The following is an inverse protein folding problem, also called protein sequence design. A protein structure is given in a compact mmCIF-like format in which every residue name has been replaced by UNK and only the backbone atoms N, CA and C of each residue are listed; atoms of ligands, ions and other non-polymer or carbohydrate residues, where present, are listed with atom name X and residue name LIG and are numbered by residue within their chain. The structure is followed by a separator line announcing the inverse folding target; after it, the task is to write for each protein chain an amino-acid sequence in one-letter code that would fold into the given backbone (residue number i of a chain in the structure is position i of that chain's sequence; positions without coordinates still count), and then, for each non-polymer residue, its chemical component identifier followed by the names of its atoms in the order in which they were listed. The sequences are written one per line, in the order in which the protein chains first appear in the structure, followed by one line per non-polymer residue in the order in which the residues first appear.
data_IF_355168353743
#
_entry.id   IF_355168353743
#
_cell.length_a   1.000
_cell.length_b   1.000
_cell.length_c   1.000
_cell.angle_alpha   90.00
_cell.angle_beta   90.00
_cell.angle_gamma   90.00
#
_symmetry.space_group_name_H-M   'P 1'
#
loop_
_entity.id
_entity.type
_entity.pdbx_description
1 polymer ?
#
# COMPACT_ATOMS: atom_id res chain seq x y z
N UNK A 1 8.07 -14.45 -25.75
CA UNK A 1 6.58 -14.10 -26.42
C UNK A 1 6.84 -12.35 -26.44
N UNK A 2 6.56 -11.47 -27.72
CA UNK A 2 6.48 -10.32 -27.76
C UNK A 2 4.87 -9.95 -27.25
N UNK A 3 5.29 -8.46 -26.67
CA UNK A 3 4.27 -8.24 -26.09
C UNK A 3 4.23 -7.11 -26.73
N UNK A 4 2.84 -6.24 -27.14
CA UNK A 4 2.46 -5.06 -28.03
C UNK A 4 1.60 -4.60 -26.38
N UNK A 5 1.56 -2.94 -26.51
CA UNK A 5 0.36 -2.44 -25.96
C UNK A 5 -0.02 -1.02 -26.97
N UNK A 6 -0.95 -1.29 -26.83
CA UNK A 6 -2.26 -0.41 -27.37
C UNK A 6 -2.74 0.34 -26.64
N UNK A 7 -2.44 1.87 -26.90
CA UNK A 7 -2.44 2.90 -26.29
C UNK A 7 -3.60 3.66 -26.66
N UNK A 8 -4.82 4.06 -26.45
CA UNK A 8 -5.83 4.89 -26.42
C UNK A 8 -5.84 6.49 -26.20
N UNK A 9 -5.47 7.49 -27.20
CA UNK A 9 -5.06 8.65 -26.58
C UNK A 9 -6.37 9.57 -27.18
N UNK A 10 -6.50 10.93 -26.03
CA UNK A 10 -7.23 12.06 -26.39
C UNK A 10 -6.38 13.16 -26.25
N UNK A 11 -6.51 13.93 -27.75
CA UNK A 11 -5.34 14.88 -28.23
C UNK A 11 -6.06 15.97 -27.60
N UNK A 12 -5.10 17.20 -26.73
CA UNK A 12 -5.28 18.10 -26.04
C UNK A 12 -5.81 19.10 -26.41
N UNK A 13 -6.71 20.02 -26.80
CA UNK A 13 -7.25 20.94 -27.61
C UNK A 13 -6.72 21.82 -26.94
N UNK A 14 -6.45 23.36 -28.25
CA UNK A 14 -5.63 24.70 -28.05
C UNK A 14 -6.41 25.31 -26.95
N UNK A 15 -7.31 24.89 -26.42
CA UNK A 15 -7.99 25.77 -25.60
C UNK A 15 -7.67 25.81 -23.57
N UNK A 16 -7.04 24.35 -23.85
CA UNK A 16 -6.46 24.08 -22.66
C UNK A 16 -5.37 24.30 -21.98
N UNK A 17 -4.21 24.82 -23.20
CA UNK A 17 -3.28 25.26 -22.90
C UNK A 17 -3.16 27.02 -22.68
N UNK A 18 -3.94 27.36 -23.36
CA UNK A 18 -3.89 29.20 -22.90
C UNK A 18 -4.58 28.59 -21.61
N UNK A 19 -5.24 28.25 -20.97
CA UNK A 19 -6.42 28.47 -19.34
C UNK A 19 -4.60 28.86 -18.44
N UNK A 20 -3.98 27.80 -18.68
CA UNK A 20 -2.62 28.14 -18.36
C UNK A 20 -1.74 29.14 -18.00
N UNK A 21 -1.66 29.61 -19.52
CA UNK A 21 -0.88 30.56 -19.53
C UNK A 21 -1.85 32.23 -19.23
N UNK A 22 -3.16 32.09 -19.24
CA UNK A 22 -3.85 33.43 -19.03
C UNK A 22 -4.27 33.33 -17.22
N UNK A 23 -4.05 32.05 -16.67
CA UNK A 23 -4.08 32.29 -15.28
C UNK A 23 -2.46 33.16 -14.41
N UNK A 24 -1.47 32.58 -15.51
CA UNK A 24 -0.15 33.47 -15.07
C UNK A 24 0.17 34.35 -15.62
N UNK A 25 -0.89 35.29 -16.29
CA UNK A 25 -0.85 36.27 -17.17
C UNK A 25 -1.61 37.50 -16.39
N UNK A 26 -2.84 37.40 -16.10
CA UNK A 26 -4.00 37.95 -15.29
C UNK A 26 -3.73 37.89 -13.59
N UNK A 27 -2.27 37.44 -13.26
CA UNK A 27 -1.81 38.33 -12.12
C UNK A 27 -0.82 39.55 -12.35
N UNK A 28 -0.22 39.81 -13.55
CA UNK A 28 0.53 40.62 -13.94
C UNK A 28 0.22 41.28 -15.25
N UNK A 29 -0.99 41.97 -15.14
CA UNK A 29 -1.19 43.55 -15.88
C UNK A 29 -2.88 44.06 -16.05
N UNK A 30 -2.73 45.46 -14.97
CA UNK A 30 -3.90 45.91 -15.35
C UNK A 30 -3.49 47.03 -15.74
N UNK A 31 -3.81 47.74 -17.27
CA UNK A 31 -3.86 48.69 -18.18
C UNK A 31 -3.98 48.23 -19.59
N UNK A 32 -4.98 49.19 -20.04
CA UNK A 32 -5.80 49.92 -21.10
C UNK A 32 -5.44 49.13 -22.82
N UNK A 33 -7.04 49.82 -22.81
CA UNK A 33 -7.71 49.70 -24.33
C UNK A 33 -7.41 49.18 -25.44
N UNK A 34 -8.50 48.54 -26.70
CA UNK A 34 -9.17 48.62 -27.92
C UNK A 34 -8.51 48.27 -28.94
N UNK A 35 -9.60 47.65 -29.79
CA UNK A 35 -9.66 47.38 -31.30
C UNK A 35 -8.71 46.83 -31.53
N UNK A 36 -9.23 45.38 -32.21
CA UNK A 36 -9.93 45.26 -33.47
C UNK A 36 -10.41 43.84 -34.10
N UNK A 37 -11.59 43.92 -34.88
CA UNK A 37 -12.32 43.29 -35.81
C UNK A 37 -11.74 41.69 -35.95
N UNK A 38 -12.91 40.94 -36.39
CA UNK A 38 -13.54 39.58 -37.31
C UNK A 38 -12.37 39.03 -37.82
N UNK A 39 -12.09 37.51 -37.44
CA UNK A 39 -12.46 36.30 -38.33
C UNK A 39 -12.78 35.12 -37.77
N UNK A 40 -13.99 35.07 -37.90
CA UNK A 40 -15.19 33.76 -36.86
C UNK A 40 -14.46 32.56 -38.90
N UNK A 41 -13.48 31.84 -38.39
CA UNK A 41 -13.23 30.78 -38.76
C UNK A 41 -13.60 29.14 -38.35
N UNK A 42 -14.73 29.28 -38.26
CA UNK A 42 -14.92 27.36 -38.02
C UNK A 42 -14.14 26.42 -38.26
N UNK A 43 -13.54 25.73 -37.26
CA UNK A 43 -12.80 24.73 -37.09
C UNK A 43 -13.67 23.58 -36.23
N UNK A 44 -14.53 22.78 -37.08
CA UNK A 44 -14.91 21.35 -36.55
C UNK A 44 -13.46 20.67 -35.63
N UNK A 45 -13.83 20.95 -34.19
CA UNK A 45 -12.73 20.20 -33.40
C UNK A 45 -13.67 18.82 -33.08
N UNK A 46 -13.74 18.06 -33.91
CA UNK A 46 -13.86 16.94 -33.81
C UNK A 46 -12.38 16.18 -32.81
N UNK A 47 -12.62 15.63 -31.62
CA UNK A 47 -12.30 14.94 -30.74
C UNK A 47 -11.84 13.65 -31.72
N UNK A 48 -10.26 13.48 -32.84
CA UNK A 48 -10.24 12.37 -32.98
C UNK A 48 -9.23 11.48 -32.10
N UNK A 49 -9.87 10.27 -31.83
CA UNK A 49 -9.45 9.60 -30.71
C UNK A 49 -8.34 8.76 -31.55
N UNK A 50 -7.07 8.62 -31.12
CA UNK A 50 -5.75 8.56 -31.85
C UNK A 50 -5.43 7.37 -31.29
N UNK A 51 -4.70 5.97 -31.54
CA UNK A 51 -4.45 4.96 -31.53
C UNK A 51 -2.09 5.05 -31.41
N UNK A 52 -2.20 4.85 -30.38
CA UNK A 52 -0.36 4.43 -30.37
C UNK A 52 -0.33 3.48 -29.56
N UNK A 53 0.67 2.21 -30.69
CA UNK A 53 1.20 1.15 -30.64
C UNK A 53 2.36 0.95 -30.41
N UNK A 54 2.88 0.09 -29.36
CA UNK A 54 4.08 0.17 -28.99
C UNK A 54 4.69 -1.18 -28.51
N UNK A 55 5.76 -2.07 -28.83
CA UNK A 55 6.14 -2.98 -28.57
C UNK A 55 6.61 -2.95 -26.56
N UNK A 56 6.07 -3.66 -25.74
CA UNK A 56 6.49 -3.74 -24.05
C UNK A 56 7.52 -4.64 -24.47
N UNK A 57 8.54 -3.99 -23.36
CA UNK A 57 9.20 -4.95 -22.94
C UNK A 57 9.11 -5.52 -21.17
N UNK A 58 9.55 -6.51 -21.19
CA UNK A 58 9.60 -7.08 -19.93
C UNK A 58 10.83 -7.21 -19.57
N UNK A 59 11.47 -6.13 -18.82
CA UNK A 59 13.29 -5.97 -18.57
C UNK A 59 13.48 -6.17 -17.42
N UNK A 60 12.60 -6.72 -16.34
CA UNK A 60 13.05 -7.27 -15.43
C UNK A 60 11.61 -8.19 -14.64
N UNK A 61 11.44 -9.67 -14.67
CA UNK A 61 11.05 -10.22 -13.87
C UNK A 61 10.96 -9.46 -12.66
N UNK A 62 9.98 -9.76 -11.22
CA UNK A 62 10.37 -9.93 -9.77
C UNK A 62 11.09 -11.12 -9.40
N UNK A 63 11.66 -11.07 -9.02
CA UNK A 63 12.63 -12.22 -8.91
C UNK A 63 11.84 -13.23 -8.71
N UNK A 64 12.10 -14.78 -9.34
CA UNK A 64 11.73 -15.73 -8.91
C UNK A 64 11.86 -16.85 -7.68
N UNK A 65 11.04 -15.77 -6.79
CA UNK A 65 11.33 -16.97 -5.34
C UNK A 65 10.65 -18.27 -5.15
N UNK A 66 11.94 -18.72 -4.84
CA UNK A 66 11.44 -20.65 -4.62
C UNK A 66 11.32 -21.00 -6.21
N UNK A 67 11.94 -21.26 -6.77
CA UNK A 67 11.37 -21.49 -8.61
C UNK A 67 10.10 -21.94 -8.91
N UNK A 68 9.57 -20.86 -8.81
CA UNK A 68 7.98 -21.19 -8.82
C UNK A 68 7.29 -20.50 -10.20
N UNK A 69 6.79 -21.68 -10.84
CA UNK A 69 6.28 -21.37 -12.34
C UNK A 69 5.53 -20.00 -12.86
N UNK A 70 5.30 -19.09 -12.22
CA UNK A 70 5.14 -17.87 -11.97
C UNK A 70 4.98 -16.76 -11.18
N UNK A 71 5.50 -15.52 -12.21
CA UNK A 71 6.19 -14.55 -11.39
C UNK A 71 5.66 -13.69 -11.58
N UNK A 72 5.50 -12.21 -10.61
CA UNK A 72 5.23 -10.73 -10.95
C UNK A 72 6.44 -10.13 -12.02
N UNK A 73 5.63 -9.42 -12.96
CA UNK A 73 6.51 -8.68 -13.37
C UNK A 73 6.11 -6.92 -13.76
N UNK A 74 6.62 -6.12 -14.83
CA UNK A 74 6.46 -5.25 -15.32
C UNK A 74 6.78 -5.57 -16.49
N UNK A 75 5.42 -4.81 -17.26
CA UNK A 75 5.56 -4.29 -18.62
C UNK A 75 5.62 -3.11 -19.01
N UNK A 76 7.38 -2.73 -19.31
CA UNK A 76 7.03 -1.60 -20.09
C UNK A 76 7.32 -0.86 -20.79
N UNK A 77 6.49 0.11 -21.03
CA UNK A 77 6.09 0.68 -22.44
C UNK A 77 6.39 2.03 -22.62
N UNK A 78 8.13 2.56 -22.95
CA UNK A 78 7.91 4.05 -23.41
C UNK A 78 7.06 4.45 -24.62
N UNK A 79 6.84 5.64 -23.88
CA UNK A 79 6.01 6.79 -24.43
C UNK A 79 6.90 7.65 -25.75
N UNK A 80 6.46 8.15 -26.84
CA UNK A 80 7.24 8.88 -27.72
C UNK A 80 7.44 10.26 -26.77
N UNK A 81 8.26 11.05 -26.76
CA UNK A 81 8.82 12.18 -26.50
C UNK A 81 7.86 12.90 -27.03
N UNK A 82 7.45 13.85 -25.80
CA UNK A 82 6.59 14.93 -26.18
C UNK A 82 5.21 14.41 -26.17
N UNK A 83 4.91 13.19 -25.72
CA UNK A 83 3.46 12.83 -25.87
C UNK A 83 2.69 13.17 -24.36
N UNK A 84 3.53 13.58 -23.54
CA UNK A 84 2.21 13.93 -22.10
C UNK A 84 1.95 15.59 -22.40
N UNK A 85 2.80 16.15 -23.28
CA UNK A 85 2.25 17.70 -23.79
C UNK A 85 0.89 17.74 -24.87
N UNK A 86 0.97 17.05 -25.59
CA UNK A 86 -0.07 16.84 -26.79
C UNK A 86 -1.23 15.63 -26.60
N UNK A 87 -0.61 14.79 -25.58
CA UNK A 87 -1.80 14.16 -25.16
C UNK A 87 -1.96 13.27 -23.93
N UNK A 88 -3.55 12.68 -23.50
CA UNK A 88 -3.76 12.03 -22.17
C UNK A 88 -3.61 9.99 -22.63
N UNK A 89 -3.20 9.66 -21.82
CA UNK A 89 -3.84 8.26 -21.94
C UNK A 89 -5.34 8.10 -21.86
N UNK A 90 -6.09 7.05 -22.23
CA UNK A 90 -7.42 7.05 -21.97
C UNK A 90 -7.59 5.47 -21.64
N UNK A 91 -7.03 4.35 -22.46
CA UNK A 91 -6.98 2.85 -22.19
C UNK A 91 -5.92 2.56 -22.67
N UNK A 92 -5.59 1.24 -22.11
CA UNK A 92 -4.28 0.81 -22.32
C UNK A 92 -4.65 -0.88 -22.82
N UNK A 93 -4.57 -1.75 -24.19
CA UNK A 93 -4.47 -3.07 -24.28
C UNK A 93 -3.52 -3.74 -24.47
N UNK A 94 -3.38 -5.07 -23.81
CA UNK A 94 -1.97 -5.58 -24.07
C UNK A 94 -3.22 -7.09 -25.05
N UNK A 95 -1.66 -6.99 -26.12
CA UNK A 95 -1.27 -7.67 -27.33
C UNK A 95 -0.49 -8.46 -27.17
N UNK A 96 -0.85 -10.31 -27.23
CA UNK A 96 0.22 -10.77 -26.84
C UNK A 96 0.56 -11.41 -28.52
N UNK A 97 2.16 -11.48 -29.02
CA UNK A 97 1.84 -12.08 -29.99
C UNK A 97 2.48 -10.80 -31.22
N UNK A 98 1.40 -10.84 -32.12
CA UNK A 98 1.59 -9.91 -33.52
C UNK A 98 1.37 -8.34 -33.39
N UNK A 99 2.01 -7.74 -33.93
CA UNK A 99 1.04 -6.18 -33.88
C UNK A 99 0.17 -5.82 -34.65
N UNK A 100 -0.77 -4.99 -33.29
CA UNK A 100 -2.40 -4.60 -34.02
C UNK A 100 -3.03 -5.97 -33.92
N UNK A 101 -2.97 -6.96 -33.72
CA UNK A 101 -4.34 -7.77 -33.40
C UNK A 101 -5.39 -7.68 -32.19
N UNK A 102 -6.30 -8.28 -32.48
CA UNK A 102 -7.34 -7.84 -31.72
C UNK A 102 -7.18 -8.33 -30.00
N UNK A 103 -7.03 -7.42 -29.74
CA UNK A 103 -6.87 -7.56 -27.91
C UNK A 103 -7.48 -8.08 -27.00
N UNK A 104 -7.53 -9.38 -26.78
CA UNK A 104 -8.38 -10.40 -25.86
C UNK A 104 -8.72 -9.41 -24.88
N UNK A 105 -7.63 -8.58 -24.35
CA UNK A 105 -8.04 -7.77 -23.14
C UNK A 105 -8.41 -5.97 -23.14
N UNK A 106 -9.58 -5.49 -22.78
CA UNK A 106 -9.70 -3.53 -22.46
C UNK A 106 -9.31 -3.45 -21.05
N UNK A 107 -8.11 -3.38 -20.77
CA UNK A 107 -7.80 -2.79 -19.05
C UNK A 107 -8.15 -1.45 -19.33
N UNK A 108 -9.23 -0.71 -18.80
CA UNK A 108 -8.98 0.21 -18.22
C UNK A 108 -7.55 1.00 -17.61
N UNK A 109 -6.83 2.09 -18.10
CA UNK A 109 -5.85 2.56 -17.57
C UNK A 109 -5.82 2.22 -16.19
N UNK A 110 -5.02 1.15 -15.59
CA UNK A 110 -5.15 1.86 -14.15
C UNK A 110 -4.53 3.00 -14.00
N UNK A 111 -5.23 3.51 -13.05
CA UNK A 111 -5.81 5.39 -13.18
C UNK A 111 -4.53 5.78 -13.90
N UNK A 112 -4.53 6.39 -15.13
CA UNK A 112 -3.54 7.79 -15.36
C UNK A 112 -3.79 8.59 -14.86
N UNK A 113 -3.24 8.73 -13.59
CA UNK A 113 -2.72 9.46 -12.58
C UNK A 113 -1.63 9.99 -13.07
N UNK A 114 -1.80 11.83 -13.77
CA UNK A 114 -0.73 12.31 -14.51
C UNK A 114 0.01 12.67 -13.01
N UNK A 115 1.57 13.00 -13.31
CA UNK A 115 1.96 13.16 -12.39
C UNK A 115 1.61 15.04 -12.30
N UNK A 116 0.70 15.10 -10.76
CA UNK A 116 -0.21 16.48 -10.79
C UNK A 116 0.89 17.17 -10.33
N UNK A 117 0.58 18.29 -10.59
CA UNK A 117 1.06 19.60 -11.06
C UNK A 117 1.42 19.58 -9.02
N UNK A 118 2.62 20.15 -8.44
CA UNK A 118 3.18 20.65 -7.42
C UNK A 118 1.86 21.19 -6.21
N UNK A 119 0.59 21.52 -6.92
CA UNK A 119 -0.25 21.93 -6.01
C UNK A 119 -1.45 21.13 -6.00
N UNK A 120 -1.47 19.97 -6.40
CA UNK A 120 -2.63 19.11 -6.39
C UNK A 120 -2.42 18.57 -4.68
N UNK A 121 -3.17 18.72 -4.18
CA UNK A 121 -3.41 17.84 -2.26
C UNK A 121 -3.85 16.57 -2.40
N UNK A 122 -2.88 15.49 -1.46
CA UNK A 122 -3.09 14.33 -1.72
C UNK A 122 -4.54 13.82 -1.28
N UNK A 123 -4.93 12.97 -2.14
CA UNK A 123 -6.20 12.22 -1.53
C UNK A 123 -6.41 11.65 -0.06
N UNK A 124 -4.92 10.92 0.10
CA UNK A 124 -4.42 10.59 1.35
C UNK A 124 -3.03 10.66 1.94
N UNK A 125 -2.96 11.00 3.30
CA UNK A 125 -1.48 11.83 3.90
C UNK A 125 -0.86 10.07 4.02
N UNK A 126 -1.41 9.14 4.51
CA UNK A 126 -1.16 7.56 4.80
C UNK A 126 -2.03 6.15 4.13
N UNK A 127 -1.54 5.33 2.71
CA UNK A 127 -2.51 4.23 2.75
C UNK A 127 -1.73 3.32 2.94
N UNK A 128 -2.35 2.16 3.55
CA UNK A 128 -1.98 1.17 4.26
C UNK A 128 -1.97 0.11 3.31
N UNK A 129 -1.23 -0.44 2.47
CA UNK A 129 -1.33 -1.55 1.55
C UNK A 129 -0.89 -2.53 2.27
N UNK A 130 -2.04 -4.08 2.30
CA UNK A 130 -1.88 -5.06 3.26
C UNK A 130 -1.71 -6.40 1.96
N UNK A 131 -1.41 -7.30 2.59
CA UNK A 131 -0.92 -8.56 1.82
C UNK A 131 -2.27 -9.33 1.75
N UNK A 132 -2.63 -10.33 0.21
CA UNK A 132 -3.76 -10.87 -0.27
C UNK A 132 -4.35 -11.59 0.90
N UNK A 133 -5.63 -11.23 1.18
CA UNK A 133 -6.33 -12.23 1.55
C UNK A 133 -6.85 -13.26 1.46
N UNK A 134 -5.87 -14.57 1.97
CA UNK A 134 -6.11 -16.03 1.97
C UNK A 134 -6.47 -16.93 2.37
N UNK A 135 -6.61 -18.34 2.53
CA UNK A 135 -6.84 -19.37 3.12
C UNK A 135 -8.59 -19.05 4.22
N UNK A 136 -9.38 -18.60 3.50
CA UNK A 136 -10.57 -18.16 3.74
C UNK A 136 -10.16 -16.89 5.24
N UNK A 137 -9.15 -16.15 5.38
CA UNK A 137 -8.71 -15.31 6.34
C UNK A 137 -10.35 -14.81 6.85
N UNK A 138 -10.67 -15.39 8.55
CA UNK A 138 -11.85 -15.33 8.95
C UNK A 138 -11.46 -15.01 10.10
N UNK A 139 -10.41 -13.83 10.63
CA UNK A 139 -10.10 -13.77 12.37
C UNK A 139 -10.73 -12.03 12.08
N UNK A 140 -12.09 -12.30 11.98
CA UNK A 140 -12.28 -10.54 11.93
C UNK A 140 -11.79 -9.61 13.47
N UNK A 141 -11.50 -10.01 14.38
CA UNK A 141 -11.05 -9.05 15.00
C UNK A 141 -9.48 -8.89 15.02
N UNK A 142 -8.64 -9.40 14.46
CA UNK A 142 -7.62 -8.71 13.96
C UNK A 142 -6.97 -7.97 13.23
N UNK A 143 -8.83 -7.80 12.11
CA UNK A 143 -8.94 -7.01 11.24
C UNK A 143 -9.25 -5.37 12.04
N UNK A 144 -10.53 -5.52 13.19
CA UNK A 144 -10.85 -4.45 13.66
C UNK A 144 -9.72 -3.97 14.29
N UNK A 145 -8.94 -4.94 14.42
CA UNK A 145 -8.01 -4.43 15.36
C UNK A 145 -6.62 -3.19 14.47
N UNK A 146 -6.24 -4.42 13.27
CA UNK A 146 -5.71 -3.50 12.13
C UNK A 146 -6.03 -2.26 11.64
N UNK A 147 -7.18 -2.08 11.75
CA UNK A 147 -7.65 -0.67 10.93
C UNK A 147 -8.04 0.25 11.92
N UNK A 148 -8.15 -0.03 13.44
CA UNK A 148 -8.72 0.92 14.36
C UNK A 148 -7.30 1.19 14.87
N UNK A 149 -6.13 0.17 14.94
CA UNK A 149 -4.48 0.59 15.60
C UNK A 149 -4.32 1.92 14.29
N UNK A 150 -3.88 1.37 13.11
CA UNK A 150 -3.37 1.99 11.98
C UNK A 150 -4.14 3.38 11.91
N UNK A 151 -5.35 3.73 11.81
CA UNK A 151 -6.20 4.75 11.84
C UNK A 151 -5.66 5.70 12.98
N UNK A 152 -5.16 5.46 14.12
CA UNK A 152 -4.96 6.30 15.44
C UNK A 152 -3.31 6.18 15.06
N UNK A 153 -2.75 5.95 14.47
CA UNK A 153 -1.33 6.09 13.74
C UNK A 153 -1.14 6.81 13.20
N UNK A 154 -2.30 7.20 12.38
CA UNK A 154 -2.38 7.99 11.26
C UNK A 154 -3.09 7.91 9.89
N UNK A 155 -3.23 6.31 9.67
CA UNK A 155 -3.78 6.00 8.44
C UNK A 155 -5.13 6.57 7.84
N UNK A 156 -5.07 6.62 6.51
CA UNK A 156 -6.36 7.93 6.05
C UNK A 156 -7.31 6.40 4.79
N UNK A 157 -6.24 5.90 4.33
CA UNK A 157 -6.98 4.86 4.01
C UNK A 157 -6.54 3.47 3.92
N UNK A 158 -7.44 2.31 3.12
CA UNK A 158 -6.60 1.14 3.23
C UNK A 158 -6.61 0.22 1.69
N UNK A 159 -6.06 -0.71 1.36
CA UNK A 159 -6.14 -1.30 0.43
C UNK A 159 -5.86 -2.56 0.61
N UNK A 160 -7.29 -3.67 -0.06
CA UNK A 160 -7.02 -5.21 0.51
C UNK A 160 -6.86 -6.03 -0.92
N UNK A 161 -6.46 -7.05 -0.89
CA UNK A 161 -6.96 -7.97 -2.31
C UNK A 161 -7.06 -8.98 -1.32
N UNK A 162 -8.53 -9.35 -1.98
CA UNK A 162 -9.13 -10.86 -1.70
C UNK A 162 -9.30 -11.75 -2.76
N UNK A 163 -8.19 -12.95 -2.42
CA UNK A 163 -8.28 -13.90 -2.84
C UNK A 163 -9.09 -15.08 -2.53
N UNK A 164 -9.39 -14.73 -0.91
CA UNK A 164 -10.16 -15.88 -0.09
C UNK A 164 -10.25 -15.14 1.54
N UNK A 165 -11.49 -14.63 1.79
CA UNK A 165 -12.04 -14.10 3.05
C UNK A 165 -13.06 -14.81 3.54
N UNK A 166 -13.22 -14.98 4.88
CA UNK A 166 -14.58 -15.64 5.57
C UNK A 166 -15.59 -14.39 5.32
N UNK A 167 -17.14 -15.13 5.20
CA UNK A 167 -17.92 -13.85 5.34
C UNK A 167 -17.89 -13.05 6.53
N UNK A 168 -17.90 -13.23 8.25
CA UNK A 168 -17.32 -12.08 9.01
C UNK A 168 -16.48 -10.82 8.77
N UNK A 169 -15.22 -11.46 8.02
CA UNK A 169 -14.39 -10.38 7.32
C UNK A 169 -15.07 -9.42 6.26
N UNK A 170 -15.88 -10.19 5.74
CA UNK A 170 -16.68 -9.21 4.67
C UNK A 170 -17.61 -8.33 5.27
N UNK A 171 -18.09 -8.66 6.50
CA UNK A 171 -19.30 -8.24 7.40
C UNK A 171 -18.30 -6.98 7.72
N UNK A 172 -17.45 -6.68 8.20
CA UNK A 172 -16.70 -5.98 8.60
C UNK A 172 -16.05 -4.84 7.72
N UNK A 173 -15.67 -5.19 6.33
CA UNK A 173 -15.14 -4.60 5.37
C UNK A 173 -16.37 -3.72 4.32
N UNK A 174 -17.62 -4.63 4.60
CA UNK A 174 -18.56 -3.30 4.42
C UNK A 174 -19.38 -2.60 5.22
N UNK A 175 -18.84 -2.37 6.50
CA UNK A 175 -19.05 -1.00 7.01
C UNK A 175 -18.15 -0.28 6.80
N UNK A 176 -16.71 -0.03 6.37
CA UNK A 176 -15.60 0.03 6.22
C UNK A 176 -16.10 0.89 4.89
N UNK A 177 -15.80 0.32 3.77
CA UNK A 177 -16.13 0.65 2.39
C UNK A 177 -17.49 1.59 2.23
N UNK A 178 -18.19 1.92 2.88
CA UNK A 178 -19.23 2.87 3.44
C UNK A 178 -18.61 4.24 3.99
N UNK A 179 -17.53 4.18 4.76
CA UNK A 179 -16.56 5.45 5.12
C UNK A 179 -15.86 6.15 3.74
N UNK A 180 -15.60 5.25 3.23
CA UNK A 180 -14.73 5.33 1.52
C UNK A 180 -13.26 5.36 2.11
N UNK A 181 -13.15 4.72 3.14
CA UNK A 181 -11.49 4.78 3.95
C UNK A 181 -11.05 2.66 3.46
N UNK A 182 -11.60 2.06 2.95
CA UNK A 182 -11.02 1.01 2.40
C UNK A 182 -11.54 0.99 0.49
N UNK A 183 -10.24 -0.31 0.13
CA UNK A 183 -10.72 -0.42 -1.06
C UNK A 183 -10.36 -1.95 -1.07
N UNK A 184 -11.36 -2.42 -1.39
CA UNK A 184 -10.80 -4.52 -1.45
C UNK A 184 -11.11 -4.36 -2.84
N UNK A 185 -9.95 -4.64 -3.68
CA UNK A 185 -9.72 -5.49 -4.28
C UNK A 185 -10.14 -6.58 -4.93
N UNK A 186 -10.61 -7.22 -6.45
CA UNK A 186 -10.80 -9.04 -6.49
C UNK A 186 -9.43 -9.30 -6.64
N UNK A 187 -9.00 -10.46 -6.16
CA UNK A 187 -7.80 -11.48 -6.97
C UNK A 187 -7.88 -12.39 -7.38
N UNK A 188 -8.23 -12.55 -7.97
CA UNK A 188 -8.55 -13.81 -8.85
C UNK A 188 -6.87 -14.28 -9.20
N UNK A 189 -6.49 -15.24 -9.29
CA UNK A 189 -5.51 -16.26 -9.74
C UNK A 189 -5.39 -17.08 -10.73
N UNK A 190 -5.48 -17.43 -11.46
CA UNK A 190 -5.77 -18.19 -13.16
C UNK A 190 -4.55 -18.73 -12.84
N UNK A 191 -4.06 -19.49 -11.86
CA UNK A 191 -3.08 -20.53 -11.43
C UNK A 191 -2.82 -21.33 -10.24
N UNK A 192 -1.66 -21.98 -9.99
CA UNK A 192 -2.07 -22.86 -8.23
C UNK A 192 -1.44 -22.09 -7.65
N UNK A 193 -2.03 -21.50 -6.62
CA UNK A 193 -1.40 -20.80 -5.08
C UNK A 193 -1.37 -21.61 -4.21
N UNK A 194 -0.60 -21.47 -2.94
CA UNK A 194 -0.42 -21.74 -1.68
C UNK A 194 -1.88 -22.54 -0.94
N UNK A 195 -1.70 -23.77 -0.16
CA UNK A 195 -3.18 -24.11 0.21
C UNK A 195 -2.14 -24.59 1.71
N UNK A 196 -3.55 -24.66 3.21
CA UNK A 196 -3.79 -25.23 3.89
C UNK A 196 -4.41 -26.02 4.59
N UNK A 197 -4.09 -26.96 4.59
CA UNK A 197 -2.60 -27.68 4.79
C UNK A 197 -2.30 -28.01 3.08
N UNK A 198 -0.50 -28.07 3.50
CA UNK A 198 0.27 -27.87 2.55
C UNK A 198 -0.08 -28.88 1.07
N UNK A 199 -0.53 -28.90 -0.36
CA UNK A 199 -0.36 -29.39 -1.02
C UNK A 199 0.94 -30.72 -1.71
N UNK A 200 0.59 -31.71 -1.83
CA UNK A 200 1.48 -32.39 -2.56
C UNK A 200 1.75 -31.68 -4.16
N UNK A 201 0.60 -30.81 -4.68
CA UNK A 201 1.78 -30.32 -5.55
C UNK A 201 2.34 -28.55 -5.11
N UNK A 202 3.09 -28.15 -5.90
CA UNK A 202 4.11 -27.05 -5.18
C UNK A 202 3.10 -26.07 -5.70
N UNK A 203 2.92 -24.70 -5.52
CA UNK A 203 2.48 -23.38 -5.72
C UNK A 203 3.10 -22.90 -6.97
N UNK A 204 2.28 -22.64 -7.96
CA UNK A 204 2.96 -21.70 -8.96
C UNK A 204 3.39 -20.52 -8.76
N UNK A 205 2.77 -19.77 -8.00
CA UNK A 205 3.58 -18.19 -7.58
C UNK A 205 3.68 -18.46 -5.94
N UNK A 206 4.29 -17.75 -5.83
CA UNK A 206 4.56 -17.41 -4.53
C UNK A 206 3.59 -16.81 -3.93
N UNK A 207 3.25 -17.34 -2.39
CA UNK A 207 2.38 -16.55 -1.20
C UNK A 207 1.13 -15.68 -2.28
N UNK A 208 0.37 -16.57 -2.82
CA UNK A 208 -1.04 -15.51 -3.37
C UNK A 208 -0.59 -14.18 -4.39
N UNK A 209 0.55 -14.42 -4.59
CA UNK A 209 1.08 -13.65 -5.71
C UNK A 209 1.23 -12.14 -5.29
N UNK A 210 1.67 -12.40 -3.72
CA UNK A 210 1.64 -10.91 -3.33
C UNK A 210 2.69 -9.73 -3.38
N UNK A 211 3.62 -9.94 -3.86
CA UNK A 211 4.52 -9.13 -4.60
C UNK A 211 3.62 -8.39 -5.61
N UNK A 212 2.70 -9.14 -6.58
CA UNK A 212 2.26 -8.50 -7.86
C UNK A 212 1.17 -7.58 -7.05
N UNK A 213 0.53 -7.97 -5.70
CA UNK A 213 -0.51 -7.21 -5.18
C UNK A 213 0.00 -5.65 -4.21
N UNK A 214 1.28 -6.36 -4.09
CA UNK A 214 1.95 -5.05 -3.07
C UNK A 214 2.50 -4.09 -4.14
N UNK A 215 3.30 -4.72 -5.35
CA UNK A 215 3.44 -3.43 -6.52
C UNK A 215 2.56 -2.76 -7.20
N UNK A 216 1.12 -3.31 -7.62
CA UNK A 216 -0.13 -3.19 -7.73
C UNK A 216 -0.43 -1.67 -6.85
N UNK A 217 -0.34 -1.67 -5.64
CA UNK A 217 -0.74 -1.18 -4.80
C UNK A 217 -0.04 0.47 -4.75
N UNK A 218 1.12 -0.07 -4.78
CA UNK A 218 2.35 1.29 -4.83
C UNK A 218 2.11 1.75 -6.46
N UNK A 219 1.61 1.47 -7.08
CA UNK A 219 1.31 1.55 -8.40
C UNK A 219 0.26 2.72 -8.74
N UNK A 220 -0.99 2.17 -7.96
CA UNK A 220 -2.48 2.78 -7.97
C UNK A 220 -2.35 3.73 -7.00
N UNK A 221 -1.90 3.63 -5.93
CA UNK A 221 -1.90 5.19 -4.83
C UNK A 221 -0.37 5.71 -5.24
N UNK A 222 0.43 5.49 -5.78
CA UNK A 222 1.52 6.50 -6.90
C UNK A 222 1.69 8.34 -6.68
N UNK A 223 0.48 8.86 -7.16
CA UNK A 223 0.27 10.19 -7.10
C UNK A 223 -1.39 10.07 -5.91
N UNK A 224 -1.79 9.27 -5.36
CA UNK A 224 -2.94 10.05 -4.81
C UNK A 224 -2.51 9.83 -2.88
N UNK A 225 -1.30 9.02 -2.75
CA UNK A 225 -1.00 8.87 -1.17
C UNK A 225 0.19 9.45 -1.46
N UNK A 226 0.36 10.23 -0.64
CA UNK A 226 1.56 10.79 0.03
C UNK A 226 2.93 9.53 0.31
N UNK A 227 2.19 8.78 1.19
CA UNK A 227 2.96 7.73 2.15
C UNK A 227 2.26 6.90 1.40
N UNK A 228 2.65 5.60 1.57
CA UNK A 228 2.39 4.17 1.33
C UNK A 228 2.88 3.52 2.59
N UNK A 229 2.18 2.89 3.63
CA UNK A 229 2.52 2.41 4.46
C UNK A 229 2.67 0.19 3.90
N UNK A 230 3.43 -0.21 4.13
CA UNK A 230 3.37 -1.71 3.47
C UNK A 230 3.35 -2.69 4.73
N UNK A 231 2.33 -2.91 5.23
CA UNK A 231 2.13 -4.04 6.73
C UNK A 231 1.23 -5.60 6.36
N UNK A 232 1.63 -6.59 7.46
CA UNK A 232 0.48 -7.51 7.51
C UNK A 232 -0.77 -7.25 8.28
N UNK A 233 -1.38 -8.41 8.67
CA UNK A 233 -2.33 -7.95 9.70
C UNK A 233 -2.67 -8.19 10.88
N UNK A 234 -1.07 -8.95 11.22
CA UNK A 234 -0.64 -9.10 12.24
C UNK A 234 0.48 -8.06 12.98
N UNK A 235 0.88 -7.25 12.27
CA UNK A 235 1.91 -6.35 12.14
C UNK A 235 1.82 -4.76 12.18
N UNK A 236 2.71 -4.32 13.51
CA UNK A 236 2.22 -2.80 13.57
C UNK A 236 3.48 -2.08 13.51
N UNK A 237 3.84 -1.00 12.74
CA UNK A 237 4.85 -0.45 12.29
C UNK A 237 4.35 0.76 13.65
N UNK A 238 5.04 1.02 14.63
CA UNK A 238 4.79 1.46 15.71
C UNK A 238 5.87 2.65 16.15
N UNK A 239 5.53 4.16 16.51
CA UNK A 239 5.97 5.00 16.79
C UNK A 239 6.51 4.79 18.44
N UNK A 240 7.71 4.71 19.11
CA UNK A 240 7.96 4.23 20.12
C UNK A 240 7.99 5.78 21.17
N UNK A 241 8.40 6.43 20.30
CA UNK A 241 8.24 8.00 21.33
C UNK A 241 7.43 9.33 20.79
N UNK A 242 7.02 8.80 19.48
CA UNK A 242 5.71 9.51 18.80
C UNK A 242 4.33 9.19 19.33
N UNK A 243 3.94 10.14 18.75
CA UNK A 243 2.18 10.10 19.06
C UNK A 243 1.02 9.00 17.63
N UNK A 244 1.99 9.65 17.01
CA UNK A 244 1.59 9.25 15.34
C UNK A 244 2.47 9.18 14.02
N UNK A 245 2.51 8.42 12.64
CA UNK A 245 3.56 8.35 11.69
C UNK A 245 4.03 9.77 11.26
N UNK A 246 2.86 10.64 10.97
CA UNK A 246 3.35 11.87 10.96
C UNK A 246 4.76 12.76 11.51
N UNK A 247 4.66 12.73 13.27
CA UNK A 247 5.18 13.23 13.89
C UNK A 247 6.56 12.73 14.21
N UNK A 248 6.91 11.39 13.98
CA UNK A 248 8.08 10.37 13.44
C UNK A 248 8.85 10.39 12.86
N UNK A 249 7.75 10.66 11.39
CA UNK A 249 8.56 11.19 10.04
C UNK A 249 8.86 12.74 10.11
N UNK A 250 8.06 13.25 10.45
CA UNK A 250 8.98 14.71 10.87
C UNK A 250 10.12 14.74 11.62
N UNK A 251 10.39 13.72 12.82
CA UNK A 251 11.34 13.64 13.55
C UNK A 251 12.82 12.91 12.93
N UNK A 252 12.36 12.56 12.22
CA UNK A 252 13.30 11.48 10.91
C UNK A 252 13.96 12.38 10.29
N UNK A 253 13.27 13.77 9.80
CA UNK A 253 13.44 14.34 8.32
C UNK A 253 14.75 15.46 9.31
N UNK A 254 14.47 15.85 10.45
CA UNK A 254 15.61 16.65 11.26
C UNK A 254 16.84 16.21 11.35
N UNK A 255 17.59 16.89 11.26
CA UNK A 255 19.27 16.64 11.28
C UNK A 255 19.30 16.15 12.78
N UNK A 256 20.44 15.58 13.28
CA UNK A 256 20.30 15.28 14.31
C UNK A 256 21.07 16.60 14.90
N UNK A 257 20.58 17.03 16.16
CA UNK A 257 21.21 18.32 16.90
C UNK A 257 22.28 18.69 17.27
N UNK A 258 23.43 17.38 16.98
CA UNK A 258 24.55 17.32 17.18
C UNK A 258 25.55 16.70 15.87
N UNK A 259 25.38 17.97 15.10
CA UNK A 259 26.00 17.84 13.88
C UNK A 259 27.41 18.45 13.90
N UNK A 260 28.40 18.54 14.50
CA UNK A 260 29.67 18.46 13.80
C UNK A 260 30.53 18.13 12.98
N UNK A 261 29.72 17.22 12.73
CA UNK A 261 29.97 17.05 11.22
C UNK A 261 29.62 17.14 10.05
N UNK A 262 29.93 18.33 9.30
CA UNK A 262 29.85 19.08 7.95
C UNK A 262 29.72 18.73 6.64
N UNK A 263 30.12 17.17 6.62
CA UNK A 263 30.12 16.82 5.66
C UNK A 263 28.75 15.77 5.35
N UNK A 264 27.62 15.63 6.26
CA UNK A 264 26.39 15.36 5.72
C UNK A 264 25.63 16.07 5.22
N UNK A 265 25.77 17.57 5.05
CA UNK A 265 24.35 18.55 4.53
C UNK A 265 24.46 18.60 3.19
N UNK A 266 25.22 17.95 2.05
CA UNK A 266 24.73 17.89 0.98
C UNK A 266 23.98 17.09 0.33
N UNK A 267 23.23 16.02 1.15
CA UNK A 267 22.72 14.61 0.25
C UNK A 267 21.87 14.44 0.64
N UNK A 268 21.05 15.15 1.85
CA UNK A 268 19.57 14.98 2.63
C UNK A 268 17.75 15.10 2.03
N UNK A 269 18.46 15.66 0.89
CA UNK A 269 17.22 16.11 0.18
C UNK A 269 16.89 14.75 -0.51
N UNK A 270 15.49 14.66 -0.30
CA UNK A 270 14.85 13.13 -0.26
C UNK A 270 14.51 12.09 -0.03
N UNK A 271 14.97 11.72 1.23
CA UNK A 271 14.86 10.33 2.11
C UNK A 271 13.65 10.04 2.76
N UNK A 272 12.65 9.81 1.98
CA UNK A 272 11.22 9.50 2.29
C UNK A 272 10.38 8.21 2.22
N UNK A 273 11.84 7.48 2.66
CA UNK A 273 11.84 6.07 1.97
C UNK A 273 12.07 5.46 3.48
N UNK A 274 11.30 4.66 4.70
CA UNK A 274 11.71 4.52 6.05
C UNK A 274 11.45 3.06 6.12
N UNK A 275 12.72 2.01 6.71
CA UNK A 275 12.26 0.83 7.06
C UNK A 275 12.62 0.86 8.50
N UNK A 276 11.36 -0.26 8.99
CA UNK A 276 11.35 -0.65 10.37
C UNK A 276 12.26 -1.97 10.50
N UNK A 277 12.62 -2.16 11.72
CA UNK A 277 13.32 -3.23 12.08
C UNK A 277 12.32 -4.16 12.94
N UNK A 278 11.89 -5.44 12.50
CA UNK A 278 11.21 -6.26 13.09
C UNK A 278 11.26 -6.74 14.42
N UNK A 279 10.69 -6.62 15.46
CA UNK A 279 10.57 -7.79 16.93
C UNK A 279 9.31 -8.79 17.15
N UNK A 280 9.37 -9.84 17.73
CA UNK A 280 8.36 -10.71 18.20
C UNK A 280 7.55 -10.59 19.10
N UNK A 281 6.00 -10.44 19.31
CA UNK A 281 5.47 -10.89 20.28
C UNK A 281 4.63 -12.65 20.44
N UNK A 282 4.90 -13.41 20.95
CA UNK A 282 4.49 -14.49 21.04
C UNK A 282 3.22 -14.30 21.24
N UNK A 283 2.22 -14.93 20.92
CA UNK A 283 0.42 -15.31 21.21
C UNK A 283 0.42 -16.34 22.49
N UNK A 284 1.55 -16.97 22.55
CA UNK A 284 1.95 -18.07 23.37
C UNK A 284 1.97 -17.48 25.26
N UNK A 285 2.56 -15.72 25.18
CA UNK A 285 2.73 -15.03 26.86
C UNK A 285 2.38 -13.86 26.71
N UNK A 286 0.65 -14.54 27.03
CA UNK A 286 -0.33 -13.19 26.94
C UNK A 286 -0.22 -12.37 28.32
N UNK A 287 -0.01 -10.95 28.37
CA UNK A 287 0.59 -10.53 29.84
C UNK A 287 -0.19 -9.29 29.48
N UNK A 288 -1.40 -8.87 29.61
CA UNK A 288 -2.22 -7.82 29.25
C UNK A 288 -1.94 -6.92 30.19
N UNK A 289 -1.91 -5.76 30.61
CA UNK A 289 -2.09 -4.62 31.58
C UNK A 289 -3.28 -4.89 32.84
N UNK A 290 -3.47 -4.97 33.71
CA UNK A 290 -4.10 -4.83 34.98
C UNK A 290 -5.99 -3.99 34.65
N UNK A 291 -5.17 -2.90 33.70
CA UNK A 291 -6.12 -1.83 33.58
C UNK A 291 -6.83 -2.60 31.94
N UNK A 292 -6.51 -2.89 31.03
CA UNK A 292 -6.98 -3.37 29.93
C UNK A 292 -7.46 -4.95 29.81
N UNK A 293 -7.03 -6.09 31.13
CA UNK A 293 -7.30 -6.94 31.19
C UNK A 293 -8.87 -7.32 30.37
N UNK A 294 -9.84 -6.67 30.90
CA UNK A 294 -11.01 -6.94 31.03
C UNK A 294 -11.60 -6.48 29.20
N UNK A 295 -11.19 -5.64 29.01
CA UNK A 295 -11.18 -4.97 27.39
C UNK A 295 -10.50 -5.88 26.27
N UNK A 296 -9.12 -6.43 26.84
CA UNK A 296 -8.75 -7.66 26.16
C UNK A 296 -9.48 -8.92 25.79
N UNK A 297 -9.87 -9.24 27.29
CA UNK A 297 -10.75 -10.52 27.40
C UNK A 297 -12.24 -10.44 26.23
N UNK A 298 -12.66 -9.03 26.18
CA UNK A 298 -13.99 -8.61 25.38
C UNK A 298 -13.08 -8.49 23.61
N UNK A 299 -12.20 -8.18 23.43
CA UNK A 299 -11.89 -8.02 21.97
C UNK A 299 -10.81 -8.30 21.26
N UNK A 300 -10.11 -9.40 22.25
CA UNK A 300 -9.17 -10.37 21.71
C UNK A 300 -8.06 -9.46 20.70
N UNK A 301 -7.52 -8.45 21.69
CA UNK A 301 -6.42 -7.45 21.07
C UNK A 301 -5.25 -8.06 21.12
N UNK A 302 -4.37 -7.81 20.42
CA UNK A 302 -2.98 -8.25 20.31
C UNK A 302 -2.29 -7.09 21.14
N UNK A 303 -2.57 -5.63 20.38
CA UNK A 303 -1.65 -4.86 21.08
C UNK A 303 -2.32 -4.12 22.77
N UNK A 304 -3.40 -4.80 23.38
CA UNK A 304 -3.85 -4.92 24.63
C UNK A 304 -3.35 -6.11 25.04
N UNK A 305 -3.22 -7.49 25.02
CA UNK A 305 -2.96 -8.83 25.22
C UNK A 305 -1.92 -9.17 25.80
N UNK A 306 -0.58 -8.61 24.34
CA UNK A 306 1.00 -8.79 24.57
C UNK A 306 1.36 -8.24 25.03
N UNK A 307 2.31 -7.63 26.14
CA UNK A 307 2.84 -7.11 26.24
C UNK A 307 4.61 -7.20 26.30
N UNK A 308 5.10 -8.79 25.98
CA UNK A 308 6.02 -9.20 26.28
C UNK A 308 6.61 -9.55 24.81
N UNK A 309 7.41 -9.12 24.22
CA UNK A 309 8.38 -9.09 23.25
C UNK A 309 9.58 -9.89 23.34
N UNK A 310 10.16 -10.67 22.32
CA UNK A 310 11.68 -11.15 22.03
C UNK A 310 12.65 -9.63 22.07
N UNK A 311 13.34 -10.02 22.92
CA UNK A 311 14.78 -8.99 23.42
C UNK A 311 15.46 -8.93 21.53
N UNK A 312 15.27 -9.88 20.90
CA UNK A 312 15.86 -9.71 19.37
C UNK A 312 15.38 -9.12 18.62
N UNK A 313 15.79 -7.85 18.20
CA UNK A 313 15.19 -7.02 16.82
C UNK A 313 15.83 -7.83 15.59
N UNK A 314 15.39 -8.30 14.57
CA UNK A 314 16.29 -8.81 13.22
C UNK A 314 16.49 -7.46 12.38
N UNK A 315 17.87 -8.15 12.02
CA UNK A 315 18.33 -6.82 10.87
C UNK A 315 17.01 -6.31 10.16
N UNK A 316 17.91 -5.29 9.51
CA UNK A 316 16.95 -4.20 8.18
C UNK A 316 17.21 -5.05 7.24
N UNK A 317 15.91 -4.85 6.73
CA UNK A 317 15.57 -6.02 5.14
C UNK A 317 15.44 -7.77 5.46
N UNK A 318 15.61 -7.81 6.68
CA UNK A 318 14.33 -9.15 7.40
C UNK A 318 13.71 -9.08 8.20
N UNK A 319 12.78 -9.55 7.49
CA UNK A 319 11.41 -9.37 8.14
C UNK A 319 10.62 -8.02 8.43
N UNK A 320 11.45 -7.14 7.68
CA UNK A 320 11.53 -5.67 8.37
C UNK A 320 9.70 -5.18 7.83
N UNK A 321 9.47 -4.07 7.32
CA UNK A 321 8.19 -3.29 6.89
C UNK A 321 8.73 -1.90 6.59
N UNK A 322 8.21 -0.98 5.27
CA UNK A 322 8.25 0.06 5.31
C UNK A 322 7.28 0.86 5.03
N UNK A 323 7.48 2.45 5.42
CA UNK A 323 6.58 3.38 4.93
C UNK A 323 7.33 4.75 3.65
N UNK A 324 6.87 4.29 2.87
CA UNK A 324 7.33 5.03 1.81
C UNK A 324 6.96 6.15 0.48
N UNK A 325 7.34 6.82 0.07
CA UNK A 325 7.03 8.26 -0.83
C UNK A 325 7.23 7.22 -1.77
N UNK A 326 5.49 6.97 -2.39
CA UNK A 326 5.55 5.98 -3.49
C UNK A 326 6.13 6.70 -4.83
N UNK A 327 6.25 7.95 -4.81
CA UNK A 327 7.21 8.68 -6.12
C UNK A 327 8.50 8.18 -6.39
N UNK A 328 9.13 7.96 -5.09
CA UNK A 328 10.60 7.79 -5.03
C UNK A 328 10.88 5.94 -5.25
N UNK A 329 9.83 5.58 -5.54
CA UNK A 329 10.10 3.72 -5.33
C UNK A 329 9.22 3.51 -6.59
N UNK A 330 10.48 2.80 -7.58
CA UNK A 330 9.70 1.97 -8.82
C UNK A 330 9.25 0.51 -8.74
N UNK A 331 10.07 -0.21 -7.25
CA UNK A 331 9.52 -1.68 -6.79
C UNK A 331 9.68 -1.71 -5.52
N UNK A 332 9.04 -2.81 -5.01
CA UNK A 332 9.10 -2.85 -3.51
C UNK A 332 8.91 -4.60 -3.46
N UNK A 333 10.08 -5.04 -2.78
CA UNK A 333 9.93 -6.83 -2.13
C UNK A 333 8.87 -6.20 -0.94
N UNK A 334 8.73 -7.46 -0.51
CA UNK A 334 8.15 -8.20 0.76
C UNK A 334 8.91 -7.17 2.27
N UNK A 335 9.95 -7.04 2.18
CA UNK A 335 10.62 -6.94 3.26
C UNK A 335 11.43 -5.57 2.93
N UNK A 336 11.68 -5.31 1.88
CA UNK A 336 12.40 -3.85 1.27
C UNK A 336 12.49 -3.60 0.02
N UNK A 337 12.93 -2.08 -0.19
CA UNK A 337 12.50 -1.51 -1.39
C UNK A 337 13.59 -2.45 -2.39
N UNK A 338 13.31 -2.97 -3.92
CA UNK A 338 14.02 -3.30 -4.28
C UNK A 338 14.41 -2.44 -5.35
N UNK A 339 14.01 -1.45 -6.30
CA UNK A 339 14.21 -0.34 -6.90
C UNK A 339 13.33 1.06 -7.04
N UNK A 340 14.49 1.74 -6.10
CA UNK A 340 14.05 3.19 -5.66
C UNK A 340 15.10 4.07 -4.87
N UNK A 341 14.96 5.30 -4.82
CA UNK A 341 16.21 6.04 -3.76
C UNK A 341 16.48 5.26 -2.85
N UNK A 342 17.69 5.57 -1.69
CA UNK A 342 17.87 5.16 -0.67
C UNK A 342 17.04 5.29 0.60
N UNK A 343 16.51 4.07 0.91
CA UNK A 343 16.42 4.01 2.04
C UNK A 343 16.85 4.65 3.86
N UNK A 344 15.82 5.00 4.64
CA UNK A 344 16.71 5.28 6.08
C UNK A 344 15.76 4.39 6.92
N UNK A 345 16.98 3.71 7.86
CA UNK A 345 16.70 2.56 8.63
C UNK A 345 16.55 3.42 10.01
N UNK A 346 15.21 2.96 10.10
CA UNK A 346 14.67 3.43 11.21
C UNK A 346 15.32 2.94 12.47
N UNK A 347 15.77 4.20 13.42
CA UNK A 347 16.53 3.64 15.12
C UNK A 347 15.32 2.83 15.71
N UNK A 348 16.04 1.82 16.76
CA UNK A 348 15.10 1.27 17.09
C UNK A 348 14.37 2.00 18.00
N UNK A 349 15.27 2.97 18.49
CA UNK A 349 14.71 3.81 19.85
C UNK A 349 13.47 4.35 19.53
N UNK A 350 13.39 4.69 18.16
CA UNK A 350 12.23 5.71 17.47
C UNK A 350 11.03 5.01 17.25
N UNK A 351 11.47 4.00 16.16
CA UNK A 351 10.43 3.35 15.65
C UNK A 351 11.00 1.79 15.58
N UNK A 352 9.66 0.71 15.49
CA UNK A 352 9.63 -0.47 15.39
C UNK A 352 8.80 -1.40 14.79
N UNK A 353 8.70 -2.72 14.06
CA UNK A 353 8.01 -3.50 13.46
C UNK A 353 7.59 -4.28 14.52
N UNK A 354 6.45 -4.38 15.15
CA UNK A 354 5.55 -5.37 15.94
C UNK A 354 5.16 -6.49 15.27
N UNK A 355 5.43 -7.76 15.53
CA UNK A 355 4.91 -8.43 15.07
C UNK A 355 4.04 -9.49 15.96
N UNK A 356 2.71 -9.68 16.01
CA UNK A 356 2.30 -10.56 16.73
C UNK A 356 2.01 -12.27 16.23
N UNK A 357 2.53 -12.80 16.74
CA UNK A 357 2.77 -14.33 15.78
C UNK A 357 2.22 -15.45 16.55
N UNK A 358 2.03 -16.59 16.23
CA UNK A 358 1.61 -18.19 17.11
C UNK A 358 3.09 -18.81 16.87
N UNK A 359 3.48 -19.38 17.26
CA UNK A 359 4.89 -20.25 17.01
C UNK A 359 4.62 -21.28 17.00
N UNK A 360 5.46 -22.23 16.18
CA UNK A 360 5.49 -23.45 15.71
C UNK A 360 6.18 -24.09 16.98
N UNK A 361 7.11 -23.92 17.33
CA UNK A 361 7.49 -24.47 18.88
C UNK A 361 7.42 -23.55 19.89
N UNK A 362 6.27 -23.49 20.24
CA UNK A 362 5.52 -23.06 21.68
C UNK A 362 6.27 -22.91 22.77
N UNK A 363 7.04 -23.85 23.44
CA UNK A 363 7.81 -24.23 24.27
C UNK A 363 9.15 -23.83 24.27
N UNK A 364 9.74 -23.10 22.88
CA UNK A 364 11.47 -22.47 23.02
C UNK A 364 11.42 -21.81 23.77
N UNK A 365 12.54 -21.92 25.08
CA UNK A 365 12.77 -20.63 25.32
C UNK A 365 13.91 -19.39 24.63
N UNK A 366 13.00 -18.41 24.80
CA UNK A 366 13.68 -17.25 24.42
C UNK A 366 13.60 -15.80 25.52
N UNK A 367 14.62 -14.72 25.32
CA UNK A 367 14.67 -14.06 25.83
C UNK A 367 13.50 -12.73 26.09
N UNK A 368 13.04 -12.42 26.63
CA UNK A 368 11.79 -11.46 26.85
C UNK A 368 12.28 -10.21 27.40
N UNK A 369 11.14 -8.97 26.82
CA UNK A 369 11.68 -8.00 27.71
C UNK A 369 10.07 -7.29 27.62
N UNK A 370 9.76 -6.65 28.67
CA UNK A 370 8.45 -5.85 28.60
C UNK A 370 8.23 -4.55 27.99
N UNK A 371 7.86 -4.29 27.22
CA UNK A 371 7.06 -3.53 26.07
C UNK A 371 5.84 -3.02 26.10
N UNK A 372 5.19 -2.49 27.73
CA UNK A 372 4.36 -1.98 27.92
C UNK A 372 3.65 -0.53 26.91
N UNK A 373 4.93 0.10 26.99
CA UNK A 373 4.69 1.55 26.21
C UNK A 373 3.65 1.80 25.51
N UNK A 374 3.28 0.87 24.40
CA UNK A 374 2.20 0.72 23.34
C UNK A 374 1.00 1.00 23.64
N UNK A 375 0.89 -0.11 25.07
CA UNK A 375 -1.12 -0.51 25.71
C UNK A 375 -0.76 0.66 26.42
N UNK A 376 0.43 1.23 27.31
CA UNK A 376 -0.04 2.65 27.92
C UNK A 376 -0.26 3.80 27.67
N UNK A 377 -0.07 3.80 26.04
CA UNK A 377 -0.16 5.38 25.24
C UNK A 377 -1.69 5.05 24.23
N UNK A 378 -1.93 3.71 23.99
CA UNK A 378 -3.05 3.49 22.98
C UNK A 378 -3.82 2.83 23.30
N UNK A 379 -3.71 2.30 24.36
CA UNK A 379 -4.51 0.63 24.42
C UNK A 379 -6.06 1.55 25.16
N UNK A 380 -6.33 2.65 25.84
CA UNK A 380 -7.74 2.70 25.93
C UNK A 380 -8.55 2.82 24.53
N UNK A 381 -7.67 3.95 23.83
CA UNK A 381 -8.38 4.59 22.60
C UNK A 381 -8.74 3.74 21.77
N UNK A 382 -7.37 2.75 21.47
CA UNK A 382 -8.04 1.44 20.75
C UNK A 382 -9.10 0.71 21.33
N UNK A 383 -9.44 -0.02 22.83
CA UNK A 383 -9.96 -0.19 23.14
C UNK A 383 -11.87 -0.09 22.77
N UNK A 384 -11.84 1.51 23.12
CA UNK A 384 -13.12 2.66 22.78
C UNK A 384 -13.28 2.20 21.29
N UNK A 385 -12.24 2.27 20.60
CA UNK A 385 -12.38 2.57 18.77
C UNK A 385 -13.11 0.84 18.50
N UNK A 386 -12.77 -0.04 19.03
CA UNK A 386 -12.60 -1.63 18.56
C UNK A 386 -14.20 -2.01 18.92
N UNK A 387 -14.87 -1.24 20.33
CA UNK A 387 -15.74 -1.91 21.12
C UNK A 387 -17.10 -1.05 20.28
N UNK A 388 -16.84 0.30 19.67
CA UNK A 388 -17.83 0.95 18.96
C UNK A 388 -17.69 0.19 17.74
N UNK A 389 -16.46 -0.43 17.19
CA UNK A 389 -17.05 -1.02 16.11
C UNK A 389 -17.42 -2.16 15.93
N UNK A 390 -17.54 -3.22 17.43
CA UNK A 390 -18.49 -4.52 17.55
C UNK A 390 -19.76 -4.13 17.88
N UNK A 391 -19.64 -2.58 18.65
CA UNK A 391 -21.31 -2.73 19.05
C UNK A 391 -22.47 -2.41 17.74
N UNK A 392 -21.60 -1.82 16.48
CA UNK A 392 -22.14 -1.70 15.36
C UNK A 392 -22.40 -2.95 14.38
N UNK A 393 -21.64 -4.31 14.93
CA UNK A 393 -21.42 -5.41 14.36
C UNK A 393 -22.61 -7.00 14.92
N UNK A 394 -23.36 -6.49 15.49
CA UNK A 394 -24.07 -7.38 16.25
C UNK A 394 -24.43 -8.79 15.64
N UNK A 395 -23.65 -9.84 16.15
CA UNK A 395 -24.09 -11.00 15.69
C UNK A 395 -23.10 -11.35 14.49
N UNK A 396 -21.93 -10.52 14.37
CA UNK A 396 -20.85 -11.05 13.27
C UNK A 396 -19.70 -11.75 14.36
N UNK A 397 -19.46 -13.03 13.98
CA UNK A 397 -18.43 -13.55 15.07
C UNK A 397 -17.01 -12.86 14.51
N UNK A 398 -16.47 -12.71 15.46
CA UNK A 398 -15.25 -12.56 15.91
C UNK A 398 -14.21 -13.13 15.41
N UNK A 399 -14.14 -14.42 14.93
CA UNK A 399 -12.99 -15.52 14.63
C UNK A 399 -14.16 -16.99 13.59
N UNK A 400 -13.67 -17.40 12.95
CA UNK A 400 -14.46 -18.74 12.40
C UNK A 400 -13.31 -19.52 11.77
N UNK A 401 -13.42 -20.96 13.20
CA UNK A 401 -12.52 -22.06 12.58
C UNK A 401 -12.13 -22.43 11.09
N UNK A 402 -11.07 -21.75 10.63
CA UNK A 402 -10.73 -22.43 9.64
C UNK A 402 -11.30 -24.17 8.83
N UNK A 403 -11.03 -24.74 10.18
CA UNK A 403 -11.67 -26.27 9.74
C UNK A 403 -13.04 -26.64 9.56
N UNK A 404 -14.01 -25.16 9.83
CA UNK A 404 -15.29 -25.57 9.84
C UNK A 404 -16.16 -25.47 8.70
N UNK A 405 -14.95 -24.56 7.40
CA UNK A 405 -15.15 -24.17 6.23
C UNK A 405 -14.94 -25.91 4.96
N UNK A 406 -15.06 -26.90 5.59
CA UNK A 406 -14.79 -28.04 4.75
C UNK A 406 -13.56 -27.90 3.82
N UNK A 407 -13.46 -29.60 3.78
CA UNK A 407 -12.21 -29.38 2.40
C UNK A 407 -12.21 -28.19 1.17
N UNK A 408 -11.13 -28.12 0.52
CA UNK A 408 -11.56 -27.10 -0.16
C UNK A 408 -12.31 -27.83 -1.53
N UNK A 409 -13.67 -27.59 -1.95
CA UNK A 409 -14.13 -28.42 -2.86
C UNK A 409 -12.89 -28.30 -4.11
N UNK A 410 -12.73 -29.16 -4.75
CA UNK A 410 -11.88 -29.34 -5.88
C UNK A 410 -11.80 -28.74 -7.22
#
# INVERSE_FOLDING_TARGET
MSIWLTIKKKKKTKNENNQKEEKKKKKKKNKKNNNNNNNNKNKNNKNKKEYDTRRGSVPQSLESFFDSGYAAAFIKCPLASGFQERATVIAVSVVSGQKCRSAGSRLPPLAVTHASTADDKFVSEFTVCVSPFNLRYSRAYELVEMLEFNKILGADNFVFYNYSMGPNVDRVLQKYIKSDDINVLPWHLPMRVDSWPPSKQPSEVWYFGQLAALNDCLSRYRYKARYIVFSDLDEFIVPLKDSSWAQLLSRLRKPPSDSSNHLQRGTRKNRDIFLFRCTFFRKEWPQPMPELEKANSKLRSAVLGFTLRETQVLPAGSRSKMIVNPRLVREVGVHQVWDGDASVIVPQSLGLLYHYRSWESPDQEVDLVSSKDVALRFGERLAAKMQEVWDSLPGVPFDIDIKSYGSPVS
#
